data_IF_029454293524
#
_entry.id   IF_029454293524
#
_cell.length_a   1.000
_cell.length_b   1.000
_cell.length_c   1.000
_cell.angle_alpha   90.00
_cell.angle_beta   90.00
_cell.angle_gamma   90.00
#
_symmetry.space_group_name_H-M   'P 1'
#
loop_
_entity.id
_entity.type
_entity.pdbx_description
1 polymer ?
#
# COMPACT_ATOMS: atom_id res chain seq x y z
N UNK A 1 -21.37 -11.88 -17.74
CA UNK A 1 -20.22 -11.98 -16.47
C UNK A 1 -21.70 -11.84 -15.49
N UNK A 2 -22.26 -13.03 -14.94
CA UNK A 2 -23.51 -12.69 -14.13
C UNK A 2 -23.28 -11.62 -12.48
N UNK A 3 -24.59 -10.82 -12.35
CA UNK A 3 -24.35 -9.79 -11.72
C UNK A 3 -24.29 -10.37 -10.51
N UNK A 4 -23.84 -11.40 -9.79
CA UNK A 4 -23.29 -11.90 -8.40
C UNK A 4 -22.02 -12.55 -8.48
N UNK A 5 -20.85 -12.08 -9.40
CA UNK A 5 -19.66 -12.91 -9.29
C UNK A 5 -19.19 -11.58 -8.41
N UNK A 6 -18.48 -11.78 -7.37
CA UNK A 6 -17.47 -10.85 -6.49
C UNK A 6 -16.36 -10.39 -7.23
N UNK A 7 -16.00 -9.23 -6.74
CA UNK A 7 -14.72 -8.41 -8.02
C UNK A 7 -13.22 -9.08 -7.45
N UNK A 8 -12.31 -9.01 -8.23
CA UNK A 8 -10.88 -8.88 -7.61
C UNK A 8 -10.71 -7.26 -7.37
N UNK A 9 -9.81 -6.69 -6.47
CA UNK A 9 -10.09 -5.78 -6.03
C UNK A 9 -8.57 -5.29 -6.16
N UNK A 10 -8.03 -4.00 -6.87
CA UNK A 10 -7.15 -3.47 -7.00
C UNK A 10 -6.79 -2.39 -6.25
N UNK A 11 -5.80 -1.59 -5.13
CA UNK A 11 -6.20 -0.60 -4.71
C UNK A 11 -4.33 -0.22 -4.86
N UNK A 12 -4.36 1.47 -4.59
CA UNK A 12 -3.38 1.86 -5.09
C UNK A 12 -3.31 3.21 -4.26
N UNK A 13 -1.57 2.95 -3.90
CA UNK A 13 -1.23 3.94 -2.62
C UNK A 13 -1.18 5.25 -3.99
N UNK A 14 -2.05 6.86 -3.54
CA UNK A 14 -1.84 7.60 -4.45
C UNK A 14 -1.16 9.07 -3.82
N UNK A 15 -0.27 9.02 -2.98
CA UNK A 15 0.12 10.01 -2.25
C UNK A 15 0.78 10.93 -3.49
N UNK A 16 0.30 12.29 -3.99
CA UNK A 16 1.01 12.81 -4.81
C UNK A 16 1.86 13.56 -4.58
N UNK A 17 1.96 13.86 -3.60
CA UNK A 17 3.45 14.58 -3.17
C UNK A 17 3.63 14.18 -1.39
N UNK A 18 4.86 13.88 -1.67
CA UNK A 18 5.41 13.55 0.01
C UNK A 18 6.65 13.75 0.33
N UNK A 19 6.36 15.07 1.22
CA UNK A 19 7.26 15.55 2.31
C UNK A 19 7.85 14.47 3.52
N UNK A 20 7.21 13.89 3.31
CA UNK A 20 7.29 12.72 4.61
C UNK A 20 5.99 14.12 5.93
N UNK A 21 6.00 14.90 5.89
CA UNK A 21 4.92 15.63 6.79
C UNK A 21 6.01 16.24 8.09
N UNK A 22 5.46 15.81 9.26
CA UNK A 22 6.32 16.86 10.27
C UNK A 22 7.92 15.84 10.30
N UNK A 23 7.72 14.54 10.23
CA UNK A 23 9.02 13.87 9.69
C UNK A 23 9.69 13.75 8.69
N UNK A 24 10.16 15.28 8.12
CA UNK A 24 10.09 15.87 7.01
C UNK A 24 11.42 14.98 6.55
N UNK A 25 11.61 14.89 5.23
CA UNK A 25 13.07 14.18 4.45
C UNK A 25 13.88 15.00 4.03
N UNK A 26 15.14 14.65 3.96
CA UNK A 26 16.30 15.43 3.28
C UNK A 26 15.92 15.96 2.11
N UNK A 27 16.58 17.35 1.66
CA UNK A 27 15.82 17.78 0.80
C UNK A 27 16.51 17.04 -0.68
N UNK A 28 17.82 16.71 -0.49
CA UNK A 28 18.35 15.91 -1.95
C UNK A 28 16.95 14.75 -2.18
N UNK A 29 16.53 14.76 -2.92
CA UNK A 29 15.69 13.90 -3.67
C UNK A 29 14.02 13.91 -3.60
N UNK A 30 14.08 15.33 -2.74
CA UNK A 30 12.12 15.17 -2.71
C UNK A 30 11.41 15.56 -3.79
N UNK A 31 12.39 16.30 -4.55
CA UNK A 31 11.58 16.98 -6.09
C UNK A 31 11.21 15.58 -6.73
N UNK A 32 11.20 13.74 -6.24
CA UNK A 32 11.15 12.95 -7.08
C UNK A 32 10.50 12.04 -6.43
N UNK A 33 9.56 12.89 -5.17
CA UNK A 33 8.60 12.44 -4.64
C UNK A 33 7.32 12.49 -5.21
N UNK A 34 7.07 13.13 -6.17
CA UNK A 34 6.31 13.39 -6.93
C UNK A 34 5.11 11.73 -7.43
N UNK A 35 6.49 10.87 -7.40
CA UNK A 35 6.44 9.33 -8.09
C UNK A 35 5.58 8.34 -6.95
N UNK A 36 5.23 9.19 -5.75
CA UNK A 36 5.12 8.68 -4.08
C UNK A 36 3.31 7.45 -4.75
N UNK A 37 2.69 8.29 -5.65
CA UNK A 37 1.40 8.15 -6.33
C UNK A 37 1.53 7.06 -7.94
N UNK A 38 2.73 5.93 -7.70
CA UNK A 38 3.11 5.15 -8.21
C UNK A 38 1.67 4.20 -8.65
N UNK A 39 1.29 3.50 -6.90
CA UNK A 39 0.51 2.72 -6.73
C UNK A 39 -0.63 2.38 -7.22
N UNK A 40 -1.37 3.96 -7.49
CA UNK A 40 -2.60 4.70 -7.85
C UNK A 40 -2.41 4.45 -9.58
N UNK A 41 -1.30 5.00 -9.81
CA UNK A 41 -1.04 4.94 -11.39
C UNK A 41 -1.06 3.68 -12.40
N UNK A 42 -0.46 2.92 -11.71
CA UNK A 42 -0.85 1.41 -11.70
C UNK A 42 -2.12 0.74 -11.67
N UNK A 43 -2.82 1.40 -10.84
CA UNK A 43 -4.53 0.57 -10.85
C UNK A 43 -5.57 1.44 -12.11
N UNK A 44 -5.07 2.73 -12.22
CA UNK A 44 -5.40 3.45 -13.08
C UNK A 44 -5.26 2.75 -14.53
N UNK A 45 -4.34 2.94 -14.65
CA UNK A 45 -3.60 2.23 -16.19
C UNK A 45 -4.10 0.98 -16.33
N UNK A 46 -4.11 -0.08 -14.97
CA UNK A 46 -4.83 -1.24 -15.40
C UNK A 46 -6.14 -1.52 -15.77
N UNK A 47 -7.55 -0.42 -15.05
CA UNK A 47 -8.86 -0.39 -15.10
C UNK A 47 -8.45 0.00 -16.66
N UNK A 48 -8.00 1.03 -17.08
CA UNK A 48 -8.46 1.66 -18.43
C UNK A 48 -7.84 0.63 -19.39
N UNK A 49 -6.88 -0.59 -19.46
CA UNK A 49 -6.28 -1.17 -20.21
C UNK A 49 -7.38 -2.27 -19.74
N UNK A 50 -8.02 -3.09 -19.11
CA UNK A 50 -9.27 -3.81 -19.03
C UNK A 50 -10.62 -3.16 -19.34
N UNK A 51 -10.74 -2.01 -19.74
CA UNK A 51 -12.16 -1.52 -20.50
C UNK A 51 -11.40 -1.04 -21.39
N UNK A 52 -10.53 -1.04 -22.54
CA UNK A 52 -10.42 -0.75 -23.69
C UNK A 52 -9.94 -1.87 -24.47
N UNK A 53 -9.76 -3.21 -23.59
CA UNK A 53 -9.46 -4.52 -24.26
C UNK A 53 -10.76 -5.40 -23.87
N UNK A 54 -11.95 -5.02 -23.47
CA UNK A 54 -13.32 -5.16 -22.77
C UNK A 54 -12.85 -6.74 -22.68
N UNK A 55 -12.49 -6.64 -21.12
CA UNK A 55 -12.26 -7.82 -20.57
C UNK A 55 -13.24 -8.14 -20.04
N UNK A 56 -13.44 -9.61 -20.29
CA UNK A 56 -14.40 -10.51 -19.79
C UNK A 56 -13.95 -10.55 -18.23
N UNK A 57 -13.60 -9.95 -16.97
CA UNK A 57 -13.18 -9.96 -15.55
C UNK A 57 -14.21 -8.50 -15.19
N UNK A 58 -14.65 -9.55 -13.49
CA UNK A 58 -15.39 -8.17 -12.75
C UNK A 58 -13.56 -7.81 -11.94
N UNK A 59 -13.68 -6.66 -11.83
CA UNK A 59 -12.68 -6.17 -11.41
C UNK A 59 -13.00 -4.45 -11.04
N UNK A 60 -12.51 -4.02 -9.54
CA UNK A 60 -12.68 -3.09 -8.81
C UNK A 60 -11.34 -2.52 -8.41
N UNK A 61 -11.02 -0.88 -9.23
CA UNK A 61 -9.97 -0.32 -9.06
C UNK A 61 -10.84 0.98 -7.63
N UNK A 62 -9.42 0.91 -6.47
CA UNK A 62 -9.79 2.17 -5.60
C UNK A 62 -8.11 2.66 -5.69
N UNK A 63 -8.27 3.98 -5.49
CA UNK A 63 -7.17 4.65 -5.28
C UNK A 63 -7.40 5.75 -4.16
N UNK A 64 -5.98 5.96 -3.07
CA UNK A 64 -6.15 6.90 -2.36
C UNK A 64 -5.41 8.06 -2.56
N UNK A 65 -6.30 9.36 -2.86
CA UNK A 65 -5.32 10.46 -3.21
C UNK A 65 -5.34 11.67 -1.98
N UNK A 66 -4.03 11.49 -1.61
CA UNK A 66 -3.45 12.62 -0.97
C UNK A 66 -2.55 13.30 -1.04
N UNK A 67 -1.70 13.84 -0.19
CA UNK A 67 -0.49 14.85 0.06
C UNK A 67 -0.52 14.68 1.58
N UNK A 68 1.05 14.45 1.62
CA UNK A 68 2.25 14.12 3.22
C UNK A 68 2.21 15.85 3.47
N UNK A 69 1.94 16.64 3.53
CA UNK A 69 2.37 18.16 4.17
C UNK A 69 2.83 18.66 5.27
N UNK A 70 4.05 19.35 5.40
CA UNK A 70 4.23 19.85 6.88
C UNK A 70 3.12 21.25 6.52
N UNK A 71 2.26 21.45 8.00
CA UNK A 71 1.62 22.53 8.11
C UNK A 71 1.61 22.78 9.19
N UNK A 72 0.39 23.80 10.18
CA UNK A 72 0.32 23.97 11.44
C UNK A 72 -0.79 22.80 12.09
N UNK A 73 -1.34 22.23 10.89
CA UNK A 73 -2.99 21.32 11.21
C UNK A 73 -2.24 19.85 11.02
N UNK A 74 -0.92 19.49 10.04
CA UNK A 74 -0.55 18.33 10.07
C UNK A 74 -0.16 17.70 10.78
N UNK A 75 -0.61 16.17 10.98
CA UNK A 75 -0.35 15.49 12.09
C UNK A 75 1.21 14.98 12.77
N UNK A 76 0.78 14.92 13.54
CA UNK A 76 2.37 14.73 14.48
C UNK A 76 2.81 13.73 14.94
N UNK A 77 4.44 13.62 14.89
CA UNK A 77 4.70 12.38 15.98
C UNK A 77 3.99 12.12 17.18
N UNK A 78 3.40 10.88 17.45
CA UNK A 78 2.84 10.81 18.87
C UNK A 78 1.29 11.43 19.07
N UNK A 79 1.32 11.47 17.65
CA UNK A 79 -0.92 11.50 17.69
C UNK A 79 -1.35 9.85 17.64
N UNK A 80 -2.23 9.87 17.84
CA UNK A 80 -3.30 8.71 18.08
C UNK A 80 -4.68 9.44 16.74
N UNK A 81 -4.74 8.67 15.66
CA UNK A 81 -5.35 8.67 14.72
C UNK A 81 -6.50 7.04 14.95
N UNK A 82 -7.45 7.17 14.62
CA UNK A 82 -8.61 6.02 14.62
C UNK A 82 -8.65 6.19 12.93
N UNK A 83 -8.41 4.16 12.37
CA UNK A 83 -8.49 4.04 11.22
C UNK A 83 -10.29 4.01 11.00
N UNK A 84 -10.62 3.89 9.97
CA UNK A 84 -11.98 3.34 9.21
C UNK A 84 -12.52 2.32 9.62
N UNK A 85 -11.63 1.34 10.26
CA UNK A 85 -11.63 0.07 10.79
C UNK A 85 -12.63 0.34 12.21
N UNK A 86 -11.73 1.45 12.95
CA UNK A 86 -11.91 1.83 14.11
C UNK A 86 -10.75 1.43 15.51
N UNK A 87 -9.70 0.67 14.65
CA UNK A 87 -8.32 0.35 15.56
C UNK A 87 -7.11 1.90 15.70
N UNK A 88 -7.14 1.91 16.31
CA UNK A 88 -6.33 2.93 17.16
C UNK A 88 -5.03 2.65 16.70
N UNK A 89 -4.22 3.95 16.12
CA UNK A 89 -2.70 3.40 15.37
C UNK A 89 -2.20 5.22 15.82
N UNK A 90 -0.81 4.44 16.84
CA UNK A 90 0.01 5.95 17.15
C UNK A 90 0.97 5.96 16.03
N UNK A 91 1.08 7.07 15.51
CA UNK A 91 1.96 7.58 14.47
C UNK A 91 3.10 7.71 15.05
N UNK A 92 4.61 7.07 14.81
CA UNK A 92 5.67 7.56 15.28
C UNK A 92 5.97 8.11 14.39
N UNK A 93 6.29 8.25 12.99
CA UNK A 93 6.69 8.69 12.25
C UNK A 93 5.44 9.05 11.06
N UNK A 94 5.13 10.48 10.71
CA UNK A 94 4.74 10.74 9.88
C UNK A 94 5.14 10.49 8.23
N UNK A 95 6.62 9.81 8.05
CA UNK A 95 6.71 9.87 6.64
C UNK A 95 6.79 7.83 6.48
N UNK A 96 5.48 7.69 7.41
CA UNK A 96 5.38 6.26 7.33
C UNK A 96 3.52 6.51 6.94
N UNK A 97 3.22 7.62 6.06
CA UNK A 97 1.53 7.61 5.77
C UNK A 97 0.63 6.77 4.99
N UNK A 98 1.60 6.14 3.94
CA UNK A 98 0.90 5.73 2.69
C UNK A 98 0.08 4.11 3.43
N UNK A 99 0.63 3.64 4.81
CA UNK A 99 -0.02 2.18 5.56
C UNK A 99 -1.05 2.61 5.87
N UNK A 100 -1.29 3.98 6.22
CA UNK A 100 -2.56 4.65 6.99
C UNK A 100 -3.43 4.77 6.05
N UNK A 101 -3.09 5.38 4.61
CA UNK A 101 -4.03 5.73 3.60
C UNK A 101 -4.44 3.98 3.22
N UNK A 102 -3.73 3.38 3.06
CA UNK A 102 -3.98 1.99 1.98
C UNK A 102 -4.60 0.97 3.25
N UNK A 103 -4.24 1.12 4.68
CA UNK A 103 -5.65 0.72 5.92
C UNK A 103 -6.79 0.75 5.55
N UNK A 104 -7.38 2.15 5.68
CA UNK A 104 -8.86 2.67 5.18
C UNK A 104 -8.80 1.90 4.13
N UNK A 105 -8.71 2.50 2.56
CA UNK A 105 -9.04 1.89 1.55
C UNK A 105 -9.23 0.12 1.53
N UNK A 106 -8.13 -0.77 2.13
CA UNK A 106 -8.43 -2.02 2.00
C UNK A 106 -9.51 -2.50 3.24
N UNK A 107 -9.99 -1.77 4.16
CA UNK A 107 -11.34 -1.71 4.66
C UNK A 107 -12.07 -1.28 3.79
N UNK A 108 -12.28 -0.40 3.47
CA UNK A 108 -13.37 0.40 2.60
C UNK A 108 -14.01 -0.63 1.36
N UNK A 109 -12.54 -1.02 0.96
CA UNK A 109 -12.98 -2.45 -0.55
C UNK A 109 -13.52 -3.36 0.40
N UNK A 110 -13.01 -4.18 1.42
CA UNK A 110 -13.67 -5.27 2.23
C UNK A 110 -15.17 -4.92 1.96
N UNK A 111 -15.71 -3.91 2.96
CA UNK A 111 -16.93 -3.72 3.45
C UNK A 111 -18.07 -3.60 2.07
N UNK A 112 -16.99 -2.65 1.29
CA UNK A 112 -18.09 -1.95 0.07
C UNK A 112 -18.24 -3.21 -0.91
N UNK A 113 -17.07 -4.11 -1.21
CA UNK A 113 -17.16 -4.90 -2.64
C UNK A 113 -17.36 -6.30 -2.44
N UNK A 114 -16.74 -6.76 -0.95
CA UNK A 114 -16.67 -7.95 -0.76
C UNK A 114 -15.57 -8.80 -1.57
N UNK A 115 -14.77 -8.48 -1.90
CA UNK A 115 -13.96 -9.00 -3.27
C UNK A 115 -13.18 -10.35 -2.89
N UNK A 116 -13.09 -11.19 -4.08
CA UNK A 116 -12.68 -12.99 -4.01
C UNK A 116 -10.72 -12.42 -3.82
N UNK A 117 -10.10 -11.23 -3.67
CA UNK A 117 -9.24 -10.52 -3.12
C UNK A 117 -8.84 -9.38 -3.57
N UNK A 118 -8.10 -9.53 -2.84
CA UNK A 118 -6.94 -7.84 -3.37
C UNK A 118 -5.45 -8.03 -3.27
N UNK A 119 -5.59 -6.99 -4.41
CA UNK A 119 -4.13 -6.56 -4.96
C UNK A 119 -4.06 -4.90 -4.29
N UNK A 120 -2.96 -4.52 -3.43
CA UNK A 120 -2.52 -3.55 -3.40
C UNK A 120 -0.95 -3.32 -3.69
N UNK A 121 -1.23 -1.86 -4.09
CA UNK A 121 0.24 -1.35 -4.89
C UNK A 121 0.53 0.06 -3.99
N UNK A 122 2.07 -0.07 -3.77
CA UNK A 122 2.56 1.22 -3.37
C UNK A 122 3.81 1.14 -3.35
N UNK A 123 4.57 2.41 -3.82
CA UNK A 123 5.71 2.84 -3.71
C UNK A 123 6.02 3.09 -1.96
N UNK A 124 6.01 2.13 -1.32
CA UNK A 124 5.76 1.90 0.39
C UNK A 124 6.98 2.08 1.12
N UNK A 125 8.05 1.43 0.88
CA UNK A 125 9.26 2.33 1.26
C UNK A 125 10.05 1.82 0.56
N UNK A 126 11.55 2.76 0.96
CA UNK A 126 12.86 2.46 0.65
C UNK A 126 13.77 1.04 0.42
N UNK A 127 13.00 0.80 2.22
CA UNK A 127 14.03 -0.69 2.20
C UNK A 127 13.69 -1.55 1.30
N UNK A 128 12.74 -2.04 0.38
CA UNK A 128 12.71 -2.80 -0.61
C UNK A 128 13.76 -2.64 -1.69
N UNK A 129 14.25 -1.16 -2.19
CA UNK A 129 15.17 -1.14 -3.19
C UNK A 129 16.31 -1.63 -2.60
N UNK A 130 16.59 -1.31 -1.01
CA UNK A 130 17.77 -2.18 -0.87
C UNK A 130 17.89 -3.46 -0.32
N UNK A 131 16.57 -4.27 -0.77
CA UNK A 131 16.22 -5.64 -0.91
C UNK A 131 16.50 -6.42 -1.69
N UNK A 132 16.02 -5.63 -3.17
CA UNK A 132 15.65 -6.08 -4.69
C UNK A 132 16.16 -5.42 -5.46
N UNK A 133 16.78 -3.78 -4.87
CA UNK A 133 17.20 -3.02 -6.59
C UNK A 133 16.15 -2.84 -6.59
N UNK A 134 16.14 -2.59 -7.65
CA UNK A 134 15.32 -1.88 -8.67
C UNK A 134 14.28 -3.23 -9.95
N UNK A 135 14.88 -4.23 -10.01
CA UNK A 135 15.02 -4.87 -10.67
C UNK A 135 13.99 -5.78 -10.39
N UNK A 136 13.52 -6.12 -8.91
CA UNK A 136 12.15 -6.85 -8.39
C UNK A 136 11.10 -5.91 -7.87
N UNK A 137 9.82 -6.18 -8.45
CA UNK A 137 8.46 -5.74 -6.77
C UNK A 137 9.01 -6.69 -5.77
N UNK A 138 8.56 -6.46 -4.42
CA UNK A 138 8.45 -6.97 -3.60
C UNK A 138 6.68 -7.73 -3.58
N UNK A 139 6.32 -8.81 -3.34
CA UNK A 139 5.11 -9.18 -2.71
C UNK A 139 4.98 -9.62 -1.28
N UNK A 140 3.96 -9.44 -0.81
CA UNK A 140 3.59 -9.57 0.29
C UNK A 140 2.04 -10.43 0.23
N UNK A 141 1.98 -11.86 1.14
CA UNK A 141 0.92 -11.87 0.56
C UNK A 141 0.14 -13.50 1.79
N UNK A 142 -0.65 -13.07 2.10
CA UNK A 142 -1.69 -13.99 3.31
C UNK A 142 -2.14 -15.25 3.02
N UNK A 143 -2.22 -15.14 1.41
CA UNK A 143 -2.36 -16.78 0.66
C UNK A 143 -1.47 -16.95 -0.36
N UNK A 144 -1.12 -18.39 -0.15
CA UNK A 144 0.04 -18.81 -0.88
C UNK A 144 -0.15 -19.54 -2.25
N UNK A 145 -1.81 -19.76 -2.52
CA UNK A 145 -2.21 -20.01 -4.34
C UNK A 145 -2.49 -19.22 -4.99
N UNK A 146 -2.93 -17.95 -4.21
CA UNK A 146 -2.99 -16.64 -4.74
C UNK A 146 -1.62 -15.90 -5.25
N UNK A 147 -1.00 -16.18 -4.38
CA UNK A 147 0.71 -15.57 -4.38
C UNK A 147 1.18 -15.88 -5.69
N UNK A 148 1.51 -17.45 -5.30
CA UNK A 148 1.92 -18.45 -6.63
C UNK A 148 1.62 -17.86 -7.81
N UNK A 149 0.29 -18.02 -8.26
CA UNK A 149 -0.40 -17.53 -9.13
C UNK A 149 -0.16 -16.48 -9.87
N UNK A 150 -0.06 -15.15 -8.99
CA UNK A 150 0.85 -13.75 -8.99
C UNK A 150 1.58 -14.03 -9.82
N UNK A 151 2.82 -14.59 -8.97
CA UNK A 151 4.29 -14.80 -9.45
C UNK A 151 4.52 -15.41 -10.94
N UNK A 152 3.64 -16.31 -11.31
CA UNK A 152 3.68 -17.06 -12.63
C UNK A 152 3.18 -16.46 -13.50
N UNK A 153 2.15 -15.67 -13.53
CA UNK A 153 1.85 -14.29 -14.43
C UNK A 153 3.20 -13.61 -14.83
N UNK A 154 3.62 -12.58 -13.17
CA UNK A 154 4.76 -11.86 -13.48
C UNK A 154 5.47 -12.01 -14.51
N UNK A 155 6.53 -13.40 -13.77
CA UNK A 155 7.53 -14.00 -14.40
C UNK A 155 6.84 -14.80 -15.90
N UNK A 156 5.92 -14.95 -16.87
CA UNK A 156 5.88 -14.91 -17.92
C UNK A 156 5.57 -13.99 -18.54
N UNK A 157 5.08 -12.48 -17.74
CA UNK A 157 5.24 -11.37 -18.44
C UNK A 157 6.60 -10.71 -18.64
N UNK A 158 7.65 -11.38 -18.00
CA UNK A 158 8.84 -10.87 -17.66
C UNK A 158 9.07 -9.84 -17.02
N UNK A 159 7.92 -9.59 -15.73
CA UNK A 159 7.95 -8.50 -14.77
C UNK A 159 8.48 -8.92 -13.32
N UNK A 160 9.63 -8.33 -13.04
CA UNK A 160 9.98 -9.10 -11.96
C UNK A 160 9.04 -8.86 -10.57
N UNK A 161 8.82 -9.98 -9.83
CA UNK A 161 8.77 -10.08 -8.51
C UNK A 161 8.84 -11.15 -7.92
N UNK A 162 9.26 -10.45 -6.39
CA UNK A 162 9.99 -11.56 -5.07
C UNK A 162 9.10 -11.79 -4.61
N UNK A 163 8.83 -12.95 -3.56
CA UNK A 163 8.22 -13.09 -2.60
C UNK A 163 9.10 -12.61 -1.33
N UNK A 164 8.58 -12.09 -0.37
CA UNK A 164 8.95 -11.83 0.83
C UNK A 164 8.38 -12.63 1.84
N UNK A 165 8.74 -12.56 2.61
CA UNK A 165 8.32 -13.53 4.21
C UNK A 165 7.26 -12.57 5.16
N UNK A 166 6.00 -13.18 5.72
CA UNK A 166 4.96 -12.83 6.61
C UNK A 166 5.06 -13.58 7.73
N UNK A 167 5.07 -12.68 8.72
CA UNK A 167 5.60 -13.48 9.63
C UNK A 167 4.46 -13.03 11.12
N UNK A 168 4.18 -13.59 12.03
CA UNK A 168 3.65 -13.15 13.43
C UNK A 168 4.43 -12.19 14.34
N UNK A 169 6.01 -12.19 14.10
CA UNK A 169 7.03 -12.00 14.90
C UNK A 169 7.04 -10.45 14.14
N UNK A 170 6.70 -9.85 12.78
CA UNK A 170 6.66 -8.83 12.64
C UNK A 170 5.53 -7.85 13.22
N UNK A 171 4.48 -8.37 13.70
CA UNK A 171 3.35 -8.06 13.99
C UNK A 171 3.39 -7.33 15.20
N UNK A 172 4.27 -7.85 16.00
CA UNK A 172 4.86 -7.80 17.09
C UNK A 172 5.34 -7.07 17.38
N UNK A 173 6.42 -6.05 16.56
CA UNK A 173 7.19 -4.56 16.25
C UNK A 173 6.11 -4.01 16.41
N UNK A 174 4.64 -3.89 16.07
CA UNK A 174 3.78 -2.84 15.41
C UNK A 174 3.06 -2.58 16.70
N UNK A 175 3.15 -3.29 18.19
CA UNK A 175 2.97 -2.93 19.66
C UNK A 175 3.08 -1.63 19.68
N UNK A 176 1.89 -0.95 20.13
CA UNK A 176 2.06 0.15 20.98
C UNK A 176 1.56 -0.21 22.34
N UNK A 177 1.97 1.05 23.31
CA UNK A 177 1.98 0.80 24.86
C UNK A 177 0.34 2.34 25.16
N UNK A 178 -0.03 2.62 23.98
CA UNK A 178 -0.78 3.98 23.62
C UNK A 178 -2.60 3.55 22.82
N UNK A 179 -1.85 2.74 21.88
CA UNK A 179 -2.67 2.15 21.20
C UNK A 179 -3.06 0.90 21.21
N UNK A 180 -4.05 0.73 19.62
CA UNK A 180 -3.72 -0.78 19.55
C UNK A 180 -3.05 -0.97 18.45
N UNK A 181 -2.03 -0.61 17.85
CA UNK A 181 -1.19 -0.41 17.11
C UNK A 181 -0.42 0.93 16.61
N UNK A 182 1.17 0.95 16.46
CA UNK A 182 2.26 1.99 15.90
C UNK A 182 2.14 2.00 14.05
N UNK A 183 2.79 2.70 13.69
CA UNK A 183 2.81 2.86 12.31
C UNK A 183 3.99 2.29 11.53
N UNK A 184 5.03 2.19 12.57
CA UNK A 184 5.92 1.92 12.30
C UNK A 184 6.71 0.77 13.31
N UNK A 185 7.34 -0.29 12.64
CA UNK A 185 8.00 -1.50 13.34
C UNK A 185 9.70 -1.29 13.36
N UNK A 186 9.98 -0.54 13.56
CA UNK A 186 12.06 0.03 13.57
C UNK A 186 12.10 0.00 12.57
N UNK A 187 13.60 0.12 12.19
CA UNK A 187 14.89 -0.23 11.20
C UNK A 187 14.58 -1.31 10.94
N UNK A 188 14.50 -2.42 11.46
CA UNK A 188 15.00 -4.11 11.20
C UNK A 188 13.37 -4.65 10.85
N UNK A 189 13.85 -5.40 9.51
CA UNK A 189 12.84 -5.46 8.37
C UNK A 189 11.92 -4.59 7.95
N UNK A 190 11.99 -3.36 7.43
CA UNK A 190 11.46 -2.06 6.99
C UNK A 190 10.80 -2.30 5.49
N UNK A 191 10.75 -3.78 5.17
CA UNK A 191 10.11 -3.65 3.90
C UNK A 191 8.72 -3.99 3.86
#
# INVERSE_FOLDING_TARGET
LSENTKPLALVGKGVVFDTGGISLKPAGGMEDMTMDMGGAGVVAGTMLSLAKRKAKANVVGLVGLVENMPSSTAQRPGDIVKSMKGDTIEVINTDAEGRLVLSDLLWYTQERFNPVGIIDLATLTGAIIVALGYENAGVFSNDDEFCNSFLKVANQENEGAWRMPLSPKYDKKLKSRLADMKNVGGRDAGA
#
